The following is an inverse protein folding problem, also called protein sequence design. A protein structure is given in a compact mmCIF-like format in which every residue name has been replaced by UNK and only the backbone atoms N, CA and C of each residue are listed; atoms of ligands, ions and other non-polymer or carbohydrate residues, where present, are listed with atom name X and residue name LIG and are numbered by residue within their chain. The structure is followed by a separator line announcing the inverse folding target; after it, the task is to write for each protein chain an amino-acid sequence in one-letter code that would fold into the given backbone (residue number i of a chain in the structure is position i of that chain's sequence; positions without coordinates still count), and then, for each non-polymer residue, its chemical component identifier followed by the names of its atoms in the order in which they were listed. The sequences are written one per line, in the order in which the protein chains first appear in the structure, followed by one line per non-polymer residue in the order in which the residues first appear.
data_IF_284423808319
#
_entry.id   IF_284423808319
#
_cell.length_a   1.000
_cell.length_b   1.000
_cell.length_c   1.000
_cell.angle_alpha   90.00
_cell.angle_beta   90.00
_cell.angle_gamma   90.00
#
_symmetry.space_group_name_H-M   'P 1'
#
loop_
_entity.id
_entity.type
_entity.pdbx_description
1 polymer ?
#
# COMPACT_ATOMS: atom_id res chain seq x y z
N UNK A 1 13.93 -6.61 -5.51
CA UNK A 1 13.45 -6.22 -6.49
C UNK A 1 12.07 -6.55 -6.93
N UNK A 2 12.01 -7.85 -7.69
CA UNK A 2 10.46 -8.65 -8.29
C UNK A 2 9.50 -8.59 -6.94
N UNK A 3 10.57 -9.08 -5.90
CA UNK A 3 9.16 -9.48 -4.80
C UNK A 3 8.12 -8.11 -4.37
N UNK A 4 8.91 -7.11 -4.17
CA UNK A 4 8.89 -5.53 -3.75
C UNK A 4 7.50 -4.98 -4.87
N UNK A 5 7.84 -5.35 -6.09
CA UNK A 5 6.67 -5.20 -7.55
C UNK A 5 6.17 -5.65 -7.27
N UNK A 6 5.89 -6.94 -7.21
CA UNK A 6 4.90 -7.42 -7.32
C UNK A 6 3.83 -7.37 -5.70
N UNK A 7 4.22 -7.13 -4.30
CA UNK A 7 3.60 -7.10 -3.67
C UNK A 7 3.01 -5.73 -3.41
N UNK A 8 3.78 -4.36 -4.05
CA UNK A 8 3.15 -3.51 -4.42
C UNK A 8 1.77 -3.23 -5.31
N UNK A 9 2.23 -4.10 -6.37
CA UNK A 9 1.33 -4.60 -7.10
C UNK A 9 0.09 -5.01 -6.65
N UNK A 10 0.03 -5.97 -6.41
CA UNK A 10 -0.90 -6.41 -5.56
C UNK A 10 -2.21 -5.82 -4.34
N UNK A 11 -1.01 -4.76 -3.42
CA UNK A 11 -1.45 -4.50 -2.83
C UNK A 11 -2.67 -2.94 -3.51
N UNK A 12 -1.59 -2.21 -4.37
CA UNK A 12 -2.18 -1.38 -5.60
C UNK A 12 -3.78 -1.79 -6.26
N UNK A 13 -4.00 -3.25 -6.74
CA UNK A 13 -5.19 -3.62 -7.25
C UNK A 13 -5.90 -3.93 -5.79
N UNK A 14 -5.35 -4.71 -4.51
CA UNK A 14 -6.57 -4.61 -3.92
C UNK A 14 -7.10 -3.38 -3.37
N UNK A 15 -6.54 -2.71 -3.03
CA UNK A 15 -6.60 -0.83 -3.09
C UNK A 15 -7.40 -0.64 -3.84
N UNK A 16 -7.43 -0.41 -5.28
CA UNK A 16 -8.50 -0.50 -6.44
C UNK A 16 -10.13 -1.12 -6.52
N UNK A 17 -9.45 -2.44 -6.13
CA UNK A 17 -10.94 -2.81 -6.01
C UNK A 17 -11.90 -2.52 -5.04
N UNK A 18 -11.25 -2.18 -3.35
CA UNK A 18 -11.93 -1.74 -2.99
C UNK A 18 -12.57 -0.06 -2.97
N UNK A 19 -12.04 0.52 -3.54
CA UNK A 19 -12.04 1.93 -3.68
C UNK A 19 -13.46 1.89 -5.41
N UNK A 20 -13.61 1.26 -6.42
CA UNK A 20 -14.62 0.54 -7.05
C UNK A 20 -15.54 0.29 -6.83
N UNK A 21 -15.41 -0.56 -5.48
CA UNK A 21 -16.80 -1.18 -5.02
C UNK A 21 -17.03 0.33 -4.05
N UNK A 22 -16.78 0.95 -3.19
CA UNK A 22 -17.24 1.94 -2.68
C UNK A 22 -17.69 3.35 -3.71
N UNK A 23 -16.80 3.55 -4.93
CA UNK A 23 -17.43 4.31 -5.70
C UNK A 23 -19.38 3.97 -6.41
N UNK A 24 -19.07 2.56 -6.59
CA UNK A 24 -20.83 2.10 -7.02
C UNK A 24 -21.71 2.64 -5.86
N UNK A 25 -21.09 2.41 -4.25
CA UNK A 25 -22.42 2.85 -3.87
C UNK A 25 -22.43 4.43 -3.01
N UNK A 26 -21.25 5.20 -3.11
CA UNK A 26 -20.75 6.36 -2.73
C UNK A 26 -20.53 7.47 -3.82
N UNK A 27 -20.94 8.25 -4.28
CA UNK A 27 -20.69 9.69 -4.98
C UNK A 27 -19.18 10.14 -3.99
N UNK A 28 -19.27 10.23 -2.93
CA UNK A 28 -17.89 10.86 -2.13
C UNK A 28 -17.00 10.40 -2.33
N UNK A 29 -17.08 8.71 -3.07
CA UNK A 29 -15.51 8.32 -2.59
C UNK A 29 -14.31 8.68 -3.46
N UNK A 30 -13.84 9.64 -4.54
CA UNK A 30 -13.09 10.47 -5.28
C UNK A 30 -13.07 11.31 -4.45
N UNK A 31 -13.62 12.00 -3.89
CA UNK A 31 -13.17 13.11 -3.05
C UNK A 31 -12.36 12.46 -1.82
N UNK A 32 -12.87 12.03 -1.15
CA UNK A 32 -11.81 11.39 0.18
C UNK A 32 -11.12 10.48 -0.44
N UNK A 33 -10.95 9.87 -1.47
CA UNK A 33 -9.81 9.23 -2.09
C UNK A 33 -8.43 10.20 -3.05
N UNK A 34 -8.83 11.46 -3.12
CA UNK A 34 -7.93 12.20 -3.11
C UNK A 34 -7.82 13.24 -2.41
N UNK A 35 -7.92 13.66 -1.21
CA UNK A 35 -7.76 13.86 -0.14
C UNK A 35 -6.54 12.85 0.69
N UNK A 36 -6.61 11.26 0.20
CA UNK A 36 -5.81 10.75 0.95
C UNK A 36 -4.38 10.19 0.33
N UNK A 37 -4.76 10.43 -0.97
CA UNK A 37 -3.52 10.02 -2.03
C UNK A 37 -2.63 11.19 -1.46
N UNK A 38 -2.61 12.29 -1.06
CA UNK A 38 -1.95 13.38 -1.12
C UNK A 38 -0.66 13.53 0.06
N UNK A 39 -1.23 13.00 1.05
CA UNK A 39 -0.62 12.66 2.03
C UNK A 39 0.24 11.23 2.20
N UNK A 40 -0.36 10.53 1.42
CA UNK A 40 0.45 9.14 1.34
C UNK A 40 1.24 9.64 0.74
N UNK A 41 1.65 10.05 -0.12
CA UNK A 41 2.81 10.60 -1.17
C UNK A 41 4.10 10.82 -0.29
N UNK A 42 3.57 11.54 0.78
CA UNK A 42 4.84 11.96 1.98
C UNK A 42 5.20 10.73 2.48
N UNK A 43 4.09 10.00 3.02
CA UNK A 43 4.59 9.06 4.31
C UNK A 43 4.71 7.68 3.56
N UNK A 44 4.71 7.57 2.06
CA UNK A 44 5.45 6.46 1.67
C UNK A 44 6.68 6.43 1.34
N UNK A 45 7.76 7.06 2.01
CA UNK A 45 8.91 6.66 1.51
C UNK A 45 9.44 7.49 0.48
N UNK A 46 8.89 7.77 -0.30
CA UNK A 46 9.32 7.59 -1.79
C UNK A 46 10.45 8.55 -2.12
N UNK A 47 10.10 9.79 -1.34
CA UNK A 47 10.75 11.77 -1.30
C UNK A 47 12.59 11.09 -0.43
N UNK A 48 12.44 10.36 0.33
CA UNK A 48 13.18 10.03 1.69
C UNK A 48 13.73 8.94 2.11
N UNK A 49 15.06 8.27 2.34
CA UNK A 49 15.30 7.02 2.85
C UNK A 49 14.93 7.11 4.59
N UNK A 50 14.27 5.72 4.99
CA UNK A 50 13.86 5.20 6.20
C UNK A 50 14.94 5.63 7.57
N UNK A 51 16.54 5.17 6.21
CA UNK A 51 17.53 4.82 6.72
C UNK A 51 18.34 6.68 8.00
N UNK A 52 17.49 7.45 6.61
CA UNK A 52 18.17 8.97 7.26
C UNK A 52 17.48 9.64 8.51
N UNK A 53 16.31 8.89 8.72
CA UNK A 53 15.58 9.55 9.87
C UNK A 53 15.91 8.82 11.17
N UNK A 54 15.74 10.27 12.16
CA UNK A 54 15.08 9.29 14.18
C UNK A 54 14.38 8.32 13.96
N UNK A 55 14.68 7.58 14.84
CA UNK A 55 14.09 6.74 15.43
C UNK A 55 12.41 6.27 15.60
N UNK A 56 12.26 7.93 16.24
CA UNK A 56 10.83 7.77 16.40
C UNK A 56 9.99 8.51 14.98
N UNK A 57 10.47 8.77 14.21
CA UNK A 57 9.42 9.19 12.93
C UNK A 57 9.72 7.72 12.00
N UNK A 58 11.19 6.94 11.90
CA UNK A 58 11.12 5.61 11.06
C UNK A 58 10.00 4.49 11.62
N UNK A 59 9.96 4.22 13.23
CA UNK A 59 9.11 3.37 13.25
C UNK A 59 7.28 3.97 13.14
N UNK A 60 7.16 4.76 12.71
CA UNK A 60 5.68 5.48 12.13
C UNK A 60 5.51 5.07 11.33
N UNK A 61 6.58 5.24 10.67
CA UNK A 61 6.48 4.69 8.85
C UNK A 61 6.70 3.75 8.47
N UNK A 62 7.14 3.07 9.24
CA UNK A 62 7.75 1.53 8.94
C UNK A 62 5.79 0.68 9.48
N UNK A 63 4.90 1.38 9.91
CA UNK A 63 3.54 0.43 10.03
C UNK A 63 3.27 0.76 8.58
N UNK A 64 3.69 1.84 7.79
CA UNK A 64 2.73 1.62 5.94
C UNK A 64 3.65 0.72 5.57
N UNK A 65 2.66 -0.32 5.00
CA UNK A 65 2.93 -1.30 4.02
C UNK A 65 3.92 -0.94 2.88
N UNK A 66 3.29 0.44 2.01
CA UNK A 66 3.85 1.15 1.27
C UNK A 66 5.26 0.97 1.14
N UNK A 67 5.95 1.68 2.59
CA UNK A 67 7.24 2.26 2.62
C UNK A 67 8.35 0.51 2.66
N UNK A 68 7.99 -0.57 3.17
CA UNK A 68 8.67 -1.72 3.22
C UNK A 68 8.68 -1.96 0.94
N UNK A 69 7.89 -2.04 0.50
CA UNK A 69 7.65 -2.39 -1.35
C UNK A 69 8.74 -1.27 -1.76
N UNK A 70 8.85 0.24 -1.06
CA UNK A 70 9.86 1.19 -1.89
C UNK A 70 10.72 1.12 -1.37
N UNK A 71 11.39 0.69 0.22
CA UNK A 71 12.43 0.51 0.45
C UNK A 71 12.86 -1.41 -0.46
N UNK A 72 12.48 -2.34 -0.06
CA UNK A 72 13.33 -3.21 -0.91
C UNK A 72 12.60 -3.03 -2.71
N UNK A 73 12.28 -1.93 -3.09
CA UNK A 73 12.77 -2.02 -4.78
C UNK A 73 14.66 -1.13 -4.35
N UNK A 74 14.69 -0.06 -3.39
CA UNK A 74 15.82 0.40 -3.31
C UNK A 74 16.64 -0.39 -2.72
N UNK A 75 16.91 -1.12 -2.00
CA UNK A 75 17.93 -2.45 -2.03
C UNK A 75 17.94 -3.37 -2.54
N UNK A 76 17.20 -3.15 -3.48
CA UNK A 76 17.65 -4.06 -4.78
C UNK A 76 18.41 -3.15 -6.27
N UNK A 77 18.69 -1.61 -5.72
CA UNK A 77 19.32 -0.71 -7.02
C UNK A 77 20.24 -0.66 -6.37
N UNK A 78 20.09 -0.48 -4.95
CA UNK A 78 21.59 0.20 -3.97
C UNK A 78 22.09 -1.30 -3.01
N UNK A 79 22.97 -2.21 -3.93
CA UNK A 79 23.57 -2.99 -2.88
C UNK A 79 24.05 -2.68 -1.64
N UNK A 80 24.39 -1.61 -1.22
CA UNK A 80 24.63 -1.22 -0.48
C UNK A 80 23.95 -0.90 1.39
N UNK A 81 22.82 -1.10 0.99
CA UNK A 81 21.73 -0.34 1.11
C UNK A 81 20.95 -1.73 2.20
N UNK A 82 20.96 -1.79 2.84
CA UNK A 82 20.33 -2.64 4.66
C UNK A 82 18.88 -3.05 4.12
N UNK A 83 18.86 -4.38 4.35
CA UNK A 83 17.25 -4.72 4.30
C UNK A 83 16.85 -4.51 5.84
N UNK A 84 17.13 -4.17 6.69
CA UNK A 84 17.04 -3.96 8.34
C UNK A 84 15.45 -3.99 8.30
N UNK A 85 14.87 -2.93 7.67
CA UNK A 85 13.67 -2.35 8.03
C UNK A 85 12.88 -2.71 6.92
N UNK A 86 13.38 -3.71 5.78
CA UNK A 86 12.36 -4.10 4.93
C UNK A 86 11.47 -5.29 5.48
N UNK A 87 10.16 -5.61 5.40
CA UNK A 87 9.50 -6.84 5.81
C UNK A 87 8.38 -7.03 4.49
N UNK A 88 8.93 -7.81 3.81
CA UNK A 88 7.92 -8.48 2.53
C UNK A 88 6.86 -9.11 2.64
N UNK A 89 6.62 -10.19 4.23
CA UNK A 89 5.82 -10.91 4.84
C UNK A 89 4.65 -9.58 5.16
N UNK A 90 4.72 -8.60 6.05
CA UNK A 90 4.12 -7.63 6.43
C UNK A 90 3.47 -7.01 5.22
N UNK A 91 4.25 -6.62 4.10
CA UNK A 91 3.71 -6.27 2.60
C UNK A 91 2.39 -7.20 1.67
N UNK A 92 2.79 -8.02 2.21
CA UNK A 92 1.98 -9.17 1.12
C UNK A 92 0.80 -9.79 1.94
N UNK A 93 0.94 -9.36 3.42
CA UNK A 93 -0.25 -9.73 4.09
C UNK A 93 -1.15 -9.06 4.18
N UNK A 94 -1.22 -7.57 4.17
CA UNK A 94 -2.07 -6.01 3.63
C UNK A 94 -2.23 -6.43 2.22
N UNK A 95 -1.43 -6.38 1.40
CA UNK A 95 -1.82 -6.89 0.24
C UNK A 95 -3.33 -8.40 -0.29
N UNK A 96 -2.51 -9.05 0.26
CA UNK A 96 -3.77 -10.03 0.12
C UNK A 96 -4.65 -9.82 1.12
N UNK A 97 -4.98 -9.46 2.14
CA UNK A 97 -6.12 -8.97 2.61
C UNK A 97 -7.00 -7.66 2.29
N UNK A 98 -6.33 -6.98 1.56
CA UNK A 98 -6.87 -6.05 0.96
C UNK A 98 -7.81 -6.49 -0.72
N UNK A 99 -7.13 -7.39 -1.36
CA UNK A 99 -7.31 -8.42 -2.38
C UNK A 99 -8.74 -9.09 -2.07
N UNK A 100 -8.48 -9.54 -0.87
CA UNK A 100 -9.96 -10.00 -0.22
C UNK A 100 -10.78 -9.60 0.50
N UNK A 101 -10.57 -8.56 0.62
CA UNK A 101 -11.79 -7.51 0.93
C UNK A 101 -12.24 -7.18 0.05
N UNK A 102 -11.63 -6.53 -0.73
CA UNK A 102 -12.17 -5.54 -2.54
C UNK A 102 -12.85 -6.69 -3.15
N UNK A 103 -12.52 -8.10 -3.21
CA UNK A 103 -13.18 -9.22 -3.61
C UNK A 103 -14.91 -9.73 -3.24
N UNK A 104 -14.23 -9.51 -2.09
CA UNK A 104 -15.54 -9.45 -1.15
C UNK A 104 -16.48 -8.65 -1.19
N UNK A 105 -16.04 -7.34 -1.62
CA UNK A 105 -17.33 -5.95 -1.12
C UNK A 105 -17.84 -6.28 -2.73
N UNK A 106 -16.96 -6.29 -4.36
CA UNK A 106 -17.13 -6.20 -5.25
C UNK A 106 -18.71 -7.43 -5.48
N UNK A 107 -18.44 -8.50 -4.65
CA UNK A 107 -19.12 -9.76 -4.57
C UNK A 107 -20.70 -9.23 -4.08
N UNK A 108 -20.55 -8.96 -2.92
CA UNK A 108 -21.56 -8.03 -1.99
C UNK A 108 -22.38 -7.20 -2.95
N UNK A 109 -21.55 -6.31 -3.89
CA UNK A 109 -22.03 -5.65 -4.71
C UNK A 109 -23.04 -5.81 -5.44
N UNK A 110 -21.88 -6.79 -6.60
CA UNK A 110 -23.21 -8.12 -7.16
C UNK A 110 -24.36 -8.59 -7.34
N UNK A 111 -24.62 -8.81 -5.90
CA UNK A 111 -25.53 -9.53 -5.12
C UNK A 111 -26.76 -8.90 -5.22
N UNK A 112 -26.59 -7.17 -4.83
CA UNK A 112 -27.86 -6.69 -4.55
C UNK A 112 -28.48 -5.83 -5.51
N UNK A 113 -27.72 -6.58 -6.72
CA UNK A 113 -28.70 -6.59 -8.40
C UNK A 113 -29.66 -7.05 -8.41
N UNK A 114 -30.28 -8.08 -7.67
CA UNK A 114 -31.58 -8.33 -7.33
C UNK A 114 -32.90 -7.71 -7.43
#
# INVERSE_FOLDING_TARGET
MILAYLGLGLLALGIGLNLAACLRRYYMTMQVWALLTAPQFVFSAVIYSVEGLPTAYRDILLWNPVVHGVEGMRSGYYPDYGRDYVSFGYLYLWALGLLASGLFMVLLTRRGMK
#
